data_IF_986563362662
#
_entry.id   IF_986563362662
#
_cell.length_a   1.000
_cell.length_b   1.000
_cell.length_c   1.000
_cell.angle_alpha   90.00
_cell.angle_beta   90.00
_cell.angle_gamma   90.00
#
_symmetry.space_group_name_H-M   'P 1'
#
loop_
_entity.id
_entity.type
_entity.pdbx_description
1 polymer ?
#
# COMPACT_ATOMS: atom_id res chain seq x y z
N UNK A 1 25.80 -18.19 -9.07
CA UNK A 1 24.77 -17.83 -10.31
C UNK A 1 23.71 -17.45 -9.60
N UNK A 2 23.23 -16.59 -9.90
CA UNK A 2 21.98 -15.81 -9.44
C UNK A 2 20.76 -16.72 -9.72
N UNK A 3 19.59 -16.90 -8.30
CA UNK A 3 19.06 -18.42 -9.32
C UNK A 3 17.78 -16.97 -10.12
N UNK A 4 16.97 -17.41 -11.04
CA UNK A 4 16.40 -16.66 -11.77
C UNK A 4 15.39 -16.53 -10.78
N UNK A 5 14.93 -17.09 -10.01
CA UNK A 5 13.28 -17.55 -9.18
C UNK A 5 13.76 -16.73 -8.17
N UNK A 6 14.72 -16.25 -7.40
CA UNK A 6 15.05 -15.54 -6.08
C UNK A 6 14.67 -14.00 -6.82
N UNK A 7 15.40 -14.10 -7.96
CA UNK A 7 15.29 -12.39 -8.63
C UNK A 7 14.21 -12.14 -9.09
N UNK A 8 13.28 -13.05 -9.45
CA UNK A 8 11.21 -13.00 -9.91
C UNK A 8 10.83 -12.51 -8.61
N UNK A 9 10.98 -13.20 -7.49
CA UNK A 9 10.44 -13.06 -5.92
C UNK A 9 10.74 -11.57 -5.63
N UNK A 10 11.81 -11.40 -6.00
CA UNK A 10 12.36 -9.98 -5.24
C UNK A 10 11.95 -8.85 -6.12
N UNK A 11 11.34 -9.31 -7.22
CA UNK A 11 11.08 -8.11 -8.29
C UNK A 11 9.85 -7.87 -8.43
N UNK A 12 8.77 -9.04 -7.68
CA UNK A 12 7.55 -9.05 -7.44
C UNK A 12 7.06 -8.36 -6.16
N UNK A 13 8.22 -8.90 -5.14
CA UNK A 13 7.89 -8.13 -3.96
C UNK A 13 8.58 -6.84 -4.04
N UNK A 14 9.26 -6.48 -5.03
CA UNK A 14 9.73 -4.88 -5.08
C UNK A 14 8.37 -3.85 -5.99
N UNK A 15 7.46 -4.35 -6.77
CA UNK A 15 6.51 -3.95 -7.30
C UNK A 15 5.18 -4.56 -6.57
N UNK A 16 4.88 -5.06 -5.27
CA UNK A 16 4.24 -4.75 -4.68
C UNK A 16 3.98 -4.03 -3.83
N UNK A 17 5.99 -3.82 -2.96
CA UNK A 17 5.84 -2.16 -1.71
C UNK A 17 5.52 -0.91 -2.89
N UNK A 18 5.95 -1.01 -3.85
CA UNK A 18 5.83 -0.01 -4.93
C UNK A 18 4.53 0.66 -4.79
N UNK A 19 3.38 -0.79 -5.30
CA UNK A 19 1.96 -0.50 -5.30
C UNK A 19 1.76 -0.12 -4.04
N UNK A 20 1.55 -0.75 -2.65
CA UNK A 20 1.62 -0.20 -1.61
C UNK A 20 1.75 1.60 -0.83
N UNK A 21 2.87 1.91 -1.26
CA UNK A 21 3.41 3.30 -1.42
C UNK A 21 2.40 4.34 -2.19
N UNK A 22 2.28 3.88 -3.68
CA UNK A 22 1.61 4.51 -4.62
C UNK A 22 -0.28 4.92 -4.08
N UNK A 23 -0.67 4.01 -3.27
CA UNK A 23 -2.01 3.94 -2.32
C UNK A 23 -1.96 5.03 -1.27
N UNK A 24 -0.29 4.78 -0.91
CA UNK A 24 -0.73 5.66 0.14
C UNK A 24 -0.85 7.18 0.08
N UNK A 25 0.06 6.98 -1.15
CA UNK A 25 0.43 8.47 -1.58
C UNK A 25 -1.03 8.88 -1.88
N UNK A 26 -1.93 8.27 -2.67
CA UNK A 26 -3.37 9.00 -3.33
C UNK A 26 -4.24 9.05 -1.96
N UNK A 27 -4.76 8.40 -0.93
CA UNK A 27 -4.90 8.42 -0.01
C UNK A 27 -5.02 9.37 0.79
N UNK A 28 -3.46 9.95 1.21
CA UNK A 28 -2.72 10.94 1.70
C UNK A 28 -3.39 12.06 1.09
N UNK A 29 -2.65 12.21 -0.47
CA UNK A 29 -3.33 13.06 -1.23
C UNK A 29 -4.73 13.63 -1.43
N UNK A 30 -5.60 12.84 -1.59
CA UNK A 30 -7.01 13.01 -1.20
C UNK A 30 -7.47 13.61 0.47
N UNK A 31 -6.60 13.17 1.41
CA UNK A 31 -6.91 13.49 3.01
C UNK A 31 -6.67 14.55 3.01
N UNK A 32 -5.57 15.63 2.85
CA UNK A 32 -5.35 17.03 2.51
C UNK A 32 -6.12 17.60 1.94
N UNK A 33 -6.59 17.54 0.56
CA UNK A 33 -7.19 17.98 0.03
C UNK A 33 -8.89 17.94 0.89
N UNK A 34 -9.29 17.48 1.36
CA UNK A 34 -10.54 17.33 2.03
C UNK A 34 -10.27 17.92 3.31
N UNK A 35 -9.01 17.85 4.06
CA UNK A 35 -9.01 18.50 5.17
C UNK A 35 -8.57 20.52 4.90
N UNK A 36 -8.03 20.62 4.10
CA UNK A 36 -7.52 21.85 3.51
C UNK A 36 -8.17 22.18 2.76
N UNK A 37 -8.83 21.77 1.60
CA UNK A 37 -9.88 22.28 0.45
C UNK A 37 -11.17 22.13 1.37
N UNK A 38 -11.87 21.84 1.90
CA UNK A 38 -12.61 21.73 2.38
C UNK A 38 -12.98 22.26 3.69
N UNK A 39 -12.09 23.29 4.28
CA UNK A 39 -11.97 23.66 5.83
C UNK A 39 -13.34 24.55 5.79
N UNK A 40 -13.24 25.26 5.18
CA UNK A 40 -14.57 26.75 4.66
C UNK A 40 -15.82 26.05 4.65
N UNK A 41 -15.81 24.73 3.92
CA UNK A 41 -17.47 23.76 3.38
C UNK A 41 -17.55 23.14 4.88
N UNK A 42 -18.63 23.65 5.75
CA UNK A 42 -19.40 23.09 6.89
C UNK A 42 -20.90 22.72 6.28
N UNK A 43 -21.02 21.91 6.93
CA UNK A 43 -22.72 21.35 6.13
C UNK A 43 -23.08 19.65 6.20
N UNK A 44 -24.00 19.43 6.06
CA UNK A 44 -23.87 17.64 6.32
C UNK A 44 -23.63 16.66 5.16
N UNK A 45 -23.27 17.89 4.03
CA UNK A 45 -22.71 17.59 2.66
C UNK A 45 -21.33 17.34 3.13
N UNK A 46 -20.10 17.81 3.31
CA UNK A 46 -19.12 18.12 3.96
C UNK A 46 -19.08 16.97 4.49
N UNK A 47 -19.49 16.60 5.56
CA UNK A 47 -19.05 15.61 6.91
C UNK A 47 -19.31 13.93 5.75
N UNK A 48 -20.43 14.11 5.24
CA UNK A 48 -20.47 13.13 4.53
C UNK A 48 -19.41 12.53 3.76
N UNK A 49 -19.07 13.52 3.00
CA UNK A 49 -17.72 13.01 2.10
C UNK A 49 -16.71 13.31 2.84
N UNK A 50 -16.18 13.39 3.88
CA UNK A 50 -15.43 13.70 4.94
C UNK A 50 -15.41 11.62 5.39
N UNK A 51 -17.05 11.37 6.16
CA UNK A 51 -16.78 10.15 6.52
C UNK A 51 -16.48 8.90 5.05
N UNK A 52 -17.04 9.16 3.89
CA UNK A 52 -16.27 8.14 3.01
C UNK A 52 -14.80 8.44 2.50
N UNK A 53 -14.27 9.30 2.61
CA UNK A 53 -12.96 9.66 2.47
C UNK A 53 -12.29 9.16 3.50
N UNK A 54 -12.68 9.20 4.88
CA UNK A 54 -11.97 8.33 5.72
C UNK A 54 -12.45 6.68 5.70
N UNK A 55 -13.35 6.48 5.74
CA UNK A 55 -14.21 4.50 5.19
C UNK A 55 -12.93 4.30 3.76
N UNK A 56 -12.86 5.09 2.44
CA UNK A 56 -11.94 4.57 1.70
C UNK A 56 -10.73 4.71 2.33
N UNK A 57 -10.07 5.60 3.20
CA UNK A 57 -8.30 5.70 3.99
C UNK A 57 -8.22 4.70 4.59
N UNK A 58 -9.29 4.13 5.27
CA UNK A 58 -9.07 2.72 6.00
C UNK A 58 -9.19 1.61 4.91
N UNK A 59 -10.24 1.14 3.93
CA UNK A 59 -10.05 0.20 3.06
C UNK A 59 -8.45 -0.04 2.56
N UNK A 60 -7.74 1.28 1.88
CA UNK A 60 -6.64 1.77 1.16
C UNK A 60 -5.75 1.24 1.97
N UNK A 61 -5.63 1.67 3.23
CA UNK A 61 -4.78 1.32 4.48
C UNK A 61 -4.42 -0.32 4.35
N UNK A 62 -5.46 -0.84 4.32
CA UNK A 62 -5.63 -2.44 4.69
C UNK A 62 -5.15 -3.13 3.54
N UNK A 63 -5.26 -2.62 2.36
CA UNK A 63 -4.54 -3.32 0.87
C UNK A 63 -3.48 -3.07 0.46
N UNK A 64 -3.21 -1.83 1.13
CA UNK A 64 -1.33 -1.58 1.38
C UNK A 64 -0.90 -2.60 2.05
N UNK A 65 -1.23 -2.38 3.41
CA UNK A 65 -0.88 -3.57 4.06
C UNK A 65 -0.83 -4.63 3.65
N UNK A 66 -1.57 -5.84 3.03
CA UNK A 66 -1.99 -6.91 2.47
C UNK A 66 -0.70 -6.89 1.52
N UNK A 67 -0.67 -6.05 0.78
CA UNK A 67 0.79 -5.96 -0.30
C UNK A 67 2.02 -6.12 -0.18
N UNK A 68 1.86 -4.81 1.17
CA UNK A 68 3.17 -5.19 2.21
C UNK A 68 3.75 -6.81 2.55
N UNK A 69 2.67 -7.45 3.04
CA UNK A 69 2.44 -8.71 3.77
C UNK A 69 2.81 -9.78 2.66
N UNK A 70 2.38 -9.57 1.63
CA UNK A 70 2.62 -10.70 0.56
C UNK A 70 3.94 -10.36 0.18
N UNK A 71 4.29 -8.97 -0.06
CA UNK A 71 6.17 -8.67 -0.22
C UNK A 71 7.17 -9.23 0.46
N UNK A 72 6.79 -9.12 2.00
CA UNK A 72 7.44 -9.94 2.99
C UNK A 72 7.71 -11.18 2.68
N UNK A 73 6.70 -11.93 2.63
CA UNK A 73 6.25 -13.56 1.90
C UNK A 73 7.25 -13.91 0.79
N UNK A 74 7.23 -12.95 -0.12
CA UNK A 74 7.85 -13.19 -1.19
C UNK A 74 9.61 -13.34 -1.02
N UNK A 75 9.50 -12.05 -0.14
CA UNK A 75 11.02 -12.05 0.45
C UNK A 75 11.77 -12.81 1.17
N UNK A 76 10.64 -13.64 1.84
CA UNK A 76 11.01 -14.84 3.14
C UNK A 76 11.21 -15.75 2.39
N UNK A 77 10.28 -16.11 1.44
CA UNK A 77 10.50 -17.53 0.71
C UNK A 77 11.74 -17.28 -0.55
N UNK A 78 12.11 -15.95 -1.07
CA UNK A 78 13.52 -16.25 -1.82
C UNK A 78 14.41 -16.35 -0.49
N UNK A 79 14.88 -15.61 0.55
CA UNK A 79 16.12 -16.23 1.62
C UNK A 79 15.47 -17.69 1.84
N UNK A 80 14.60 -18.11 1.83
CA UNK A 80 14.44 -19.78 2.38
C UNK A 80 15.07 -20.71 1.09
N UNK A 81 14.58 -19.91 0.24
CA UNK A 81 15.25 -20.98 -1.18
C UNK A 81 16.58 -20.65 -1.49
N UNK A 82 17.09 -19.33 -0.51
CA UNK A 82 18.80 -19.52 -0.79
C UNK A 82 19.44 -20.44 0.02
N UNK A 83 18.77 -20.64 1.44
CA UNK A 83 19.45 -21.24 2.14
C UNK A 83 19.60 -22.74 2.18
N UNK A 84 18.33 -22.67 1.96
CA UNK A 84 18.19 -24.35 1.38
C UNK A 84 19.03 -25.27 0.09
N UNK A 85 19.31 -24.21 -0.49
CA UNK A 85 20.49 -24.82 -1.79
C UNK A 85 22.19 -24.57 -1.40
N UNK A 86 22.05 -24.13 0.30
CA UNK A 86 23.58 -24.32 0.55
C UNK A 86 24.04 -25.05 1.81
#
# INVERSE_FOLDING_TARGET
>A
MANPDIQELNHRAGQLRSLADHIDALVDTAKKHSTVGMKSWSGPNADHVRGKLKSWQTTCGTVAQALRDEANQCTKDAKDLQNQKK
#
